data_IF_441882076229
#
_entry.id   IF_441882076229
#
_cell.length_a   1.000
_cell.length_b   1.000
_cell.length_c   1.000
_cell.angle_alpha   90.00
_cell.angle_beta   90.00
_cell.angle_gamma   90.00
#
_symmetry.space_group_name_H-M   'P 1'
#
loop_
_entity.id
_entity.type
_entity.pdbx_description
1 polymer ?
2 non-polymer ?
3 non-polymer ?
4 non-polymer ?
5 water ?
#
# COMPACT_ATOMS: atom_id res chain seq x y z
N UNK A 1 -4.55 -6.72 8.17
CA UNK A 1 -5.53 -7.84 8.04
C UNK A 1 -6.27 -7.69 6.73
N UNK A 2 -7.07 -6.63 6.62
CA UNK A 2 -7.77 -6.36 5.38
C UNK A 2 -6.84 -5.98 4.25
N UNK A 3 -6.00 -4.98 4.44
CA UNK A 3 -5.04 -4.63 3.37
C UNK A 3 -4.23 -5.87 3.04
N UNK A 4 -3.78 -6.58 4.06
CA UNK A 4 -3.04 -7.81 3.88
C UNK A 4 -3.79 -8.85 3.07
N UNK A 5 -5.11 -8.97 3.30
CA UNK A 5 -5.88 -9.93 2.49
C UNK A 5 -5.95 -9.48 1.03
N UNK A 6 -6.17 -8.19 0.84
CA UNK A 6 -6.19 -7.63 -0.50
C UNK A 6 -4.87 -7.87 -1.25
N UNK A 7 -3.76 -7.60 -0.57
CA UNK A 7 -2.43 -7.83 -1.19
C UNK A 7 -2.28 -9.29 -1.65
N UNK A 8 -2.70 -10.22 -0.78
CA UNK A 8 -2.57 -11.65 -1.11
C UNK A 8 -3.44 -12.03 -2.27
N UNK A 9 -4.70 -11.62 -2.26
CA UNK A 9 -5.57 -11.86 -3.41
C UNK A 9 -5.04 -11.31 -4.71
N UNK A 10 -4.40 -10.15 -4.70
CA UNK A 10 -3.99 -9.53 -5.94
C UNK A 10 -2.61 -9.92 -6.44
N UNK A 11 -1.71 -10.35 -5.56
CA UNK A 11 -0.29 -10.54 -5.95
C UNK A 11 0.17 -11.99 -5.94
N UNK A 12 -0.59 -12.88 -5.29
CA UNK A 12 -0.16 -14.26 -5.05
C UNK A 12 0.89 -14.41 -3.95
N UNK A 13 1.30 -13.31 -3.31
CA UNK A 13 2.33 -13.34 -2.30
C UNK A 13 1.68 -13.18 -0.97
N UNK A 14 2.35 -13.66 0.06
CA UNK A 14 1.96 -13.38 1.41
C UNK A 14 2.10 -11.87 1.68
N UNK A 15 1.22 -11.34 2.51
CA UNK A 15 1.27 -9.95 2.96
C UNK A 15 2.63 -9.54 3.56
N UNK A 16 3.28 -10.47 4.26
CA UNK A 16 4.64 -10.29 4.84
C UNK A 16 5.74 -9.95 3.81
N UNK A 17 5.54 -10.31 2.54
CA UNK A 17 6.47 -9.97 1.49
C UNK A 17 6.43 -8.49 1.04
N UNK A 18 5.41 -7.76 1.47
CA UNK A 18 5.28 -6.34 1.21
C UNK A 18 5.43 -5.48 2.45
N UNK A 19 5.20 -6.03 3.63
CA UNK A 19 5.03 -5.18 4.81
C UNK A 19 6.24 -4.38 5.26
N UNK A 20 7.47 -4.79 4.93
CA UNK A 20 8.66 -3.94 5.20
C UNK A 20 9.58 -3.77 3.95
N UNK A 21 8.97 -3.80 2.79
CA UNK A 21 9.71 -3.73 1.54
C UNK A 21 10.27 -2.36 1.24
N UNK A 22 11.50 -2.30 0.74
CA UNK A 22 12.10 -1.00 0.35
C UNK A 22 12.09 0.06 1.43
N UNK A 23 11.95 1.33 1.03
CA UNK A 23 11.94 2.42 1.97
C UNK A 23 10.58 2.87 2.44
N UNK A 24 9.50 2.53 1.71
CA UNK A 24 8.17 3.03 2.00
C UNK A 24 7.12 2.00 2.49
N UNK A 25 7.29 0.72 2.21
CA UNK A 25 6.22 -0.25 2.51
C UNK A 25 6.26 -0.59 4.00
N UNK A 26 5.11 -0.55 4.66
CA UNK A 26 5.07 -0.46 6.12
C UNK A 26 5.27 0.94 6.71
N UNK A 27 5.49 1.01 8.02
CA UNK A 27 5.32 2.29 8.74
C UNK A 27 6.45 3.25 8.42
N UNK A 28 6.08 4.50 8.17
CA UNK A 28 7.04 5.53 7.82
C UNK A 28 7.49 5.40 6.38
N UNK A 29 8.56 6.10 6.07
CA UNK A 29 9.03 6.15 4.72
C UNK A 29 9.77 7.43 4.53
N UNK A 30 10.99 7.33 4.05
CA UNK A 30 11.77 8.51 3.73
C UNK A 30 12.77 8.11 2.65
N UNK A 31 13.45 9.13 2.10
CA UNK A 31 14.43 8.95 1.07
C UNK A 31 13.82 8.45 -0.23
N UNK A 32 14.64 7.97 -1.14
CA UNK A 32 14.17 7.68 -2.45
C UNK A 32 13.72 6.22 -2.55
N UNK A 33 12.54 5.99 -3.15
CA UNK A 33 12.02 4.63 -3.30
C UNK A 33 12.98 3.75 -4.07
N UNK A 34 13.12 2.49 -3.67
CA UNK A 34 14.09 1.62 -4.32
C UNK A 34 13.70 1.16 -5.71
N UNK A 35 12.39 1.12 -6.00
CA UNK A 35 11.90 0.49 -7.22
C UNK A 35 10.39 0.77 -7.38
N UNK A 36 9.76 0.21 -8.39
CA UNK A 36 8.38 0.57 -8.72
C UNK A 36 7.40 0.10 -7.64
N UNK A 37 7.67 -1.06 -7.05
CA UNK A 37 6.84 -1.54 -5.96
C UNK A 37 6.92 -0.56 -4.79
N UNK A 38 8.12 -0.05 -4.54
CA UNK A 38 8.31 0.87 -3.42
C UNK A 38 7.59 2.21 -3.72
N UNK A 39 7.60 2.65 -4.96
CA UNK A 39 6.81 3.82 -5.34
C UNK A 39 5.30 3.61 -5.05
N UNK A 40 4.78 2.40 -5.29
CA UNK A 40 3.40 2.08 -4.87
C UNK A 40 3.21 2.46 -3.44
N UNK A 41 4.15 2.07 -2.57
CA UNK A 41 4.07 2.38 -1.14
C UNK A 41 4.24 3.86 -0.80
N UNK A 42 5.14 4.54 -1.53
CA UNK A 42 5.21 5.98 -1.39
C UNK A 42 3.82 6.61 -1.71
N UNK A 43 3.21 6.27 -2.83
CA UNK A 43 1.86 6.82 -3.18
C UNK A 43 0.78 6.46 -2.12
N UNK A 44 0.86 5.25 -1.58
CA UNK A 44 -0.07 4.75 -0.52
C UNK A 44 0.05 5.56 0.75
N UNK A 45 1.29 5.83 1.17
CA UNK A 45 1.54 6.72 2.29
C UNK A 45 0.93 8.11 2.03
N UNK A 46 1.09 8.61 0.83
CA UNK A 46 0.54 9.93 0.46
C UNK A 46 -1.01 9.93 0.53
N UNK A 47 -1.58 8.83 0.04
CA UNK A 47 -3.04 8.62 0.04
C UNK A 47 -3.56 8.62 1.46
N UNK A 48 -2.95 7.83 2.34
CA UNK A 48 -3.31 7.89 3.75
C UNK A 48 -3.19 9.28 4.37
N UNK A 49 -2.14 10.03 3.99
CA UNK A 49 -1.95 11.39 4.47
C UNK A 49 -3.14 12.29 4.09
N UNK A 50 -3.58 12.18 2.84
CA UNK A 50 -4.75 12.93 2.37
C UNK A 50 -5.97 12.54 3.19
N UNK A 51 -6.14 11.24 3.47
CA UNK A 51 -7.29 10.80 4.28
C UNK A 51 -7.27 11.35 5.72
N UNK A 52 -6.09 11.38 6.34
CA UNK A 52 -5.95 11.95 7.67
C UNK A 52 -6.35 13.44 7.66
N UNK A 53 -5.93 14.19 6.67
CA UNK A 53 -6.32 15.59 6.49
C UNK A 53 -7.84 15.78 6.25
N UNK A 54 -8.51 14.77 5.72
CA UNK A 54 -9.97 14.76 5.61
C UNK A 54 -10.76 14.38 6.86
N UNK A 55 -10.10 14.08 7.97
CA UNK A 55 -10.75 13.61 9.16
C UNK A 55 -10.81 12.11 9.35
N UNK A 56 -10.28 11.30 8.42
CA UNK A 56 -10.29 9.84 8.55
C UNK A 56 -9.12 9.31 9.39
N UNK A 57 -9.23 8.06 9.84
CA UNK A 57 -8.14 7.38 10.54
C UNK A 57 -7.76 6.12 9.78
N UNK A 58 -7.10 6.29 8.62
CA UNK A 58 -6.99 5.16 7.67
C UNK A 58 -6.20 3.98 8.21
N UNK A 59 -5.25 4.21 9.11
CA UNK A 59 -4.53 3.09 9.73
C UNK A 59 -5.42 2.24 10.62
N UNK A 60 -6.55 2.77 11.07
CA UNK A 60 -7.48 2.05 11.93
C UNK A 60 -8.79 1.58 11.24
N UNK A 61 -9.12 2.14 10.09
CA UNK A 61 -10.44 1.91 9.51
C UNK A 61 -10.52 0.46 9.01
N UNK A 62 -11.70 -0.11 9.11
CA UNK A 62 -11.98 -1.43 8.59
C UNK A 62 -13.06 -1.27 7.55
N UNK A 63 -12.92 -1.97 6.44
CA UNK A 63 -13.85 -1.82 5.33
C UNK A 63 -14.21 -3.24 4.82
N UNK A 64 -15.05 -3.26 3.82
CA UNK A 64 -15.46 -4.47 3.15
C UNK A 64 -15.01 -4.46 1.73
N UNK A 65 -14.57 -5.60 1.22
CA UNK A 65 -14.28 -5.68 -0.19
C UNK A 65 -14.45 -7.06 -0.76
N UNK A 66 -14.64 -7.12 -2.08
CA UNK A 66 -14.63 -8.39 -2.81
C UNK A 66 -13.67 -8.27 -3.98
N UNK A 67 -13.15 -9.41 -4.42
CA UNK A 67 -12.31 -9.55 -5.62
C UNK A 67 -13.00 -10.55 -6.54
N UNK A 68 -13.47 -10.07 -7.68
CA UNK A 68 -14.04 -10.91 -8.69
C UNK A 68 -13.17 -10.84 -9.95
N UNK A 69 -13.62 -11.50 -11.00
CA UNK A 69 -13.06 -11.30 -12.34
C UNK A 69 -13.09 -9.84 -12.79
N UNK A 70 -13.98 -9.03 -12.22
CA UNK A 70 -14.14 -7.61 -12.64
C UNK A 70 -13.20 -6.62 -11.90
N UNK A 71 -12.53 -7.10 -10.86
CA UNK A 71 -11.62 -6.25 -10.09
C UNK A 71 -11.96 -6.24 -8.62
N UNK A 72 -11.59 -5.17 -7.93
CA UNK A 72 -11.79 -5.05 -6.48
C UNK A 72 -12.97 -4.14 -6.30
N UNK A 73 -13.95 -4.58 -5.51
CA UNK A 73 -15.10 -3.76 -5.16
C UNK A 73 -15.01 -3.36 -3.69
N UNK A 74 -15.01 -2.05 -3.42
CA UNK A 74 -14.87 -1.49 -2.07
C UNK A 74 -16.22 -1.15 -1.46
N UNK A 75 -16.35 -1.28 -0.14
CA UNK A 75 -17.59 -0.95 0.53
C UNK A 75 -17.32 -0.65 1.98
N UNK A 76 -18.33 -0.13 2.61
CA UNK A 76 -18.23 0.23 4.03
C UNK A 76 -19.34 1.16 4.40
N UNK A 77 -19.73 1.11 5.67
CA UNK A 77 -20.77 1.99 6.24
C UNK A 77 -20.44 3.48 6.12
N UNK A 78 -19.17 3.85 6.28
CA UNK A 78 -18.80 5.25 6.28
C UNK A 78 -17.91 5.58 5.10
N UNK A 79 -17.99 6.82 4.69
CA UNK A 79 -17.16 7.30 3.60
C UNK A 79 -15.64 7.13 3.91
N UNK A 80 -15.25 7.33 5.16
CA UNK A 80 -13.85 7.12 5.55
C UNK A 80 -13.40 5.69 5.35
N UNK A 81 -14.29 4.73 5.61
CA UNK A 81 -13.94 3.31 5.39
C UNK A 81 -13.79 3.05 3.89
N UNK A 82 -14.68 3.61 3.07
CA UNK A 82 -14.62 3.41 1.63
C UNK A 82 -13.37 4.09 1.03
N UNK A 83 -13.02 5.25 1.56
CA UNK A 83 -11.77 5.95 1.13
C UNK A 83 -10.53 5.12 1.43
N UNK A 84 -10.46 4.58 2.63
CA UNK A 84 -9.34 3.71 3.03
C UNK A 84 -9.21 2.51 2.08
N UNK A 85 -10.33 1.85 1.83
CA UNK A 85 -10.40 0.79 0.82
C UNK A 85 -9.87 1.22 -0.55
N UNK A 86 -10.26 2.41 -1.02
CA UNK A 86 -9.80 2.90 -2.28
C UNK A 86 -8.27 3.13 -2.31
N UNK A 87 -7.72 3.72 -1.26
CA UNK A 87 -6.23 3.85 -1.17
C UNK A 87 -5.52 2.47 -1.25
N UNK A 88 -6.03 1.52 -0.49
CA UNK A 88 -5.47 0.16 -0.46
C UNK A 88 -5.58 -0.50 -1.83
N UNK A 89 -6.75 -0.35 -2.48
CA UNK A 89 -7.00 -0.91 -3.82
C UNK A 89 -5.98 -0.39 -4.82
N UNK A 90 -5.77 0.92 -4.83
CA UNK A 90 -4.78 1.51 -5.73
C UNK A 90 -3.39 0.87 -5.53
N UNK A 91 -2.99 0.72 -4.28
CA UNK A 91 -1.71 0.15 -3.95
C UNK A 91 -1.65 -1.32 -4.34
N UNK A 92 -2.72 -2.10 -4.04
CA UNK A 92 -2.70 -3.53 -4.38
C UNK A 92 -2.65 -3.73 -5.88
N UNK A 93 -3.36 -2.88 -6.63
CA UNK A 93 -3.28 -2.93 -8.09
C UNK A 93 -1.91 -2.56 -8.61
N UNK A 94 -1.31 -1.54 -8.01
CA UNK A 94 0.03 -1.12 -8.35
C UNK A 94 1.08 -2.26 -8.05
N UNK A 95 0.97 -2.92 -6.90
CA UNK A 95 1.83 -4.09 -6.63
C UNK A 95 1.70 -5.13 -7.75
N UNK A 96 0.47 -5.53 -8.06
CA UNK A 96 0.22 -6.49 -9.11
C UNK A 96 0.87 -6.11 -10.41
N UNK A 97 0.62 -4.88 -10.82
CA UNK A 97 1.16 -4.32 -12.02
C UNK A 97 2.73 -4.38 -12.05
N UNK A 98 3.38 -4.24 -10.91
CA UNK A 98 4.84 -4.29 -10.84
C UNK A 98 5.44 -5.62 -10.38
N UNK A 99 4.67 -6.70 -10.49
CA UNK A 99 5.17 -8.00 -10.06
C UNK A 99 6.45 -8.40 -10.78
N UNK A 100 6.56 -7.98 -12.03
CA UNK A 100 7.70 -8.21 -12.86
C UNK A 100 9.02 -7.67 -12.38
N UNK A 101 9.02 -6.64 -11.54
CA UNK A 101 10.26 -6.10 -11.00
C UNK A 101 10.37 -6.22 -9.50
N UNK A 102 9.39 -6.83 -8.84
CA UNK A 102 9.48 -7.14 -7.44
C UNK A 102 10.79 -7.92 -7.22
N UNK A 103 11.56 -7.54 -6.22
CA UNK A 103 12.84 -8.21 -5.96
C UNK A 103 12.88 -8.63 -4.49
N UNK A 104 13.05 -9.94 -4.25
CA UNK A 104 13.11 -10.45 -2.89
C UNK A 104 14.17 -9.77 -2.07
N UNK A 105 15.25 -9.31 -2.70
CA UNK A 105 16.31 -8.63 -1.94
C UNK A 105 15.86 -7.33 -1.19
N UNK A 106 14.76 -6.71 -1.64
CA UNK A 106 14.20 -5.54 -0.99
C UNK A 106 13.15 -5.81 0.07
N UNK A 107 12.73 -7.06 0.19
CA UNK A 107 11.88 -7.42 1.31
C UNK A 107 12.72 -7.32 2.60
N UNK A 108 12.12 -6.75 3.65
CA UNK A 108 12.79 -6.50 4.90
C UNK A 108 14.01 -5.66 4.69
N UNK A 109 13.90 -4.63 3.85
CA UNK A 109 15.05 -3.80 3.56
C UNK A 109 15.32 -2.92 4.76
N UNK A 110 16.57 -2.93 5.26
CA UNK A 110 16.91 -2.13 6.42
C UNK A 110 16.88 -0.65 6.08
N UNK A 111 16.07 0.13 6.80
CA UNK A 111 15.79 1.51 6.38
C UNK A 111 17.05 2.37 6.49
N UNK A 112 18.02 1.92 7.28
CA UNK A 112 19.36 2.48 7.23
C UNK A 112 20.02 2.50 5.87
N UNK A 113 19.64 1.61 4.94
CA UNK A 113 20.14 1.73 3.56
C UNK A 113 19.40 2.76 2.72
N UNK A 114 18.32 3.34 3.24
CA UNK A 114 17.57 4.30 2.44
C UNK A 114 18.33 5.63 2.33
N UNK A 115 18.57 6.08 1.12
CA UNK A 115 19.32 7.31 0.87
C UNK A 115 18.66 8.15 -0.23
N UNK A 116 19.15 9.37 -0.39
CA UNK A 116 18.61 10.29 -1.37
C UNK A 116 17.54 11.19 -0.79
N UNK A 117 17.01 12.07 -1.63
CA UNK A 117 15.93 12.95 -1.21
C UNK A 117 14.60 12.21 -1.00
N UNK A 118 13.69 12.83 -0.26
CA UNK A 118 12.31 12.32 -0.13
C UNK A 118 11.40 12.97 -1.16
N UNK A 119 10.90 12.21 -2.15
CA UNK A 119 10.00 12.81 -3.10
C UNK A 119 8.75 13.38 -2.42
N UNK A 120 8.23 14.52 -2.93
CA UNK A 120 7.04 15.07 -2.29
C UNK A 120 5.80 14.25 -2.72
N UNK A 121 4.74 14.36 -1.94
CA UNK A 121 3.46 13.77 -2.33
C UNK A 121 2.88 14.51 -3.54
X LIG B 1 -4.69 6.81 10.95
X LIG C 1 13.25 -11.99 -6.64
X LIG D 1 -16.98 9.20 7.23
X LIG E 1 8.63 -13.81 -4.57
X LIG F 1 -10.10 -3.25 -9.79
X LIG G 1 -7.43 11.12 -5.95
X LIG H 1 -15.02 -0.16 -5.83
X LIG I 1 -18.98 0.04 10.92
X LIG J 1 12.14 -1.56 4.54
X LIG K 1 5.07 3.62 4.62
X LIG L 1 9.19 -12.30 -9.13
X LIG L 1 9.98 -11.00 -9.11
X LIG L 1 7.68 -12.10 -9.39
X LIG L 1 9.43 -13.01 -7.80
X LIG L 1 9.73 -13.15 -10.24
X LIG L 1 9.81 -10.10 -10.18
X LIG L 1 6.97 -11.25 -8.49
X LIG L 1 10.06 -12.15 -6.83
X LIG M 1 -14.50 -10.56 2.54
X LIG M 1 -14.41 -9.27 3.45
X LIG M 1 -13.42 -10.71 1.44
X LIG M 1 -15.85 -10.88 1.82
X LIG M 1 -14.37 -11.70 3.48
X LIG M 1 -14.94 -7.92 3.16
X LIG M 1 -12.31 -9.78 1.42
X LIG M 1 -17.00 -11.14 2.63
#
# INVERSE_FOLDING_TARGET
VQFGVMIEKMTGKSALQYNDYGCYCGIGGSHWPVDQTDWCCHAHDCCYGRLEKLGCEPKLEKYLFSVSERGIFCAGRTTCQRLTCECDKRAALCFRRNLGTYNRKYAHYPNKLCTGPTPPC
CL CL
CL CL
CL CL
CL CL
CL CL
CL CL
CL CL
CL CL
CA CA
CA CA
TRS C C1 C2 C3 N O1 O2 O3
TRS C C1 C2 C3 N O1 O2 O3
#
